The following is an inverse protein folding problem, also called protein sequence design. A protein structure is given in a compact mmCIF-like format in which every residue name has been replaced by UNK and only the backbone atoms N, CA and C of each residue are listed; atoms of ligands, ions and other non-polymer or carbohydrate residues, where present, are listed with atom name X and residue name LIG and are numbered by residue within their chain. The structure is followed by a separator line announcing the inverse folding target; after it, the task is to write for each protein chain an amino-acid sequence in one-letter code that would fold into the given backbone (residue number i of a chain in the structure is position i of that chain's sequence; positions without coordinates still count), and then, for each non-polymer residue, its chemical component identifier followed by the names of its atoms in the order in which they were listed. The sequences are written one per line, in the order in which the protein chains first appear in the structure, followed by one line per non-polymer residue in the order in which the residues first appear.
data_IF_105154248401
#
_entry.id   IF_105154248401
#
_cell.length_a   1.000
_cell.length_b   1.000
_cell.length_c   1.000
_cell.angle_alpha   90.00
_cell.angle_beta   90.00
_cell.angle_gamma   90.00
#
_symmetry.space_group_name_H-M   'P 1'
#
loop_
_entity.id
_entity.type
_entity.pdbx_description
1 polymer ?
#
# COMPACT_ATOMS: atom_id res chain seq x y z
N UNK A 1 -14.29 -20.93 5.12
CA UNK A 1 -13.14 -19.93 5.44
C UNK A 1 -13.82 -19.27 6.50
N UNK A 2 -13.50 -18.88 7.80
CA UNK A 2 -14.45 -17.89 8.81
C UNK A 2 -13.71 -16.44 8.07
N UNK A 3 -14.29 -15.67 8.42
CA UNK A 3 -13.86 -14.02 8.28
C UNK A 3 -12.60 -13.96 9.01
N UNK A 4 -12.40 -14.42 9.95
CA UNK A 4 -11.19 -14.15 11.11
C UNK A 4 -10.46 -15.09 10.55
N UNK A 5 -10.20 -16.03 10.10
CA UNK A 5 -9.18 -16.63 9.42
C UNK A 5 -9.07 -15.90 8.67
N UNK A 6 -9.39 -15.19 7.26
CA UNK A 6 -9.01 -13.96 6.24
C UNK A 6 -7.94 -13.13 6.99
N UNK A 7 -8.60 -12.51 7.96
CA UNK A 7 -8.12 -11.57 8.01
C UNK A 7 -6.69 -12.01 8.99
N UNK A 8 -6.58 -13.17 9.57
CA UNK A 8 -5.28 -12.88 10.16
C UNK A 8 -4.23 -13.67 9.39
N UNK A 9 -5.04 -14.44 8.08
CA UNK A 9 -3.80 -14.50 6.95
C UNK A 9 -3.33 -13.67 6.05
N UNK A 10 -4.69 -12.30 6.22
CA UNK A 10 -4.21 -11.06 5.67
C UNK A 10 -3.07 -10.24 6.19
N UNK A 11 -3.06 -10.06 7.68
CA UNK A 11 -2.37 -9.81 8.49
C UNK A 11 -1.10 -10.66 8.60
N UNK A 12 -0.53 -11.97 8.69
CA UNK A 12 0.57 -12.77 8.39
C UNK A 12 0.98 -12.28 7.54
N UNK A 13 0.65 -12.37 5.80
CA UNK A 13 1.09 -11.84 4.46
C UNK A 13 1.57 -10.51 4.76
N UNK A 14 0.74 -9.63 5.22
CA UNK A 14 1.31 -8.02 5.45
C UNK A 14 2.52 -7.77 6.20
N UNK A 15 2.93 -8.43 7.22
CA UNK A 15 3.79 -8.42 8.16
C UNK A 15 5.12 -9.02 7.47
N UNK A 16 4.79 -10.06 7.06
CA UNK A 16 5.47 -10.68 6.29
C UNK A 16 6.48 -10.38 5.04
N UNK A 17 5.98 -9.24 4.17
CA UNK A 17 6.17 -8.18 3.44
C UNK A 17 7.18 -7.45 3.50
N UNK A 18 6.75 -6.51 4.68
CA UNK A 18 7.41 -5.49 5.15
C UNK A 18 8.90 -5.97 5.76
N UNK A 19 8.61 -7.18 6.48
CA UNK A 19 9.70 -7.77 6.95
C UNK A 19 11.03 -8.28 6.70
N UNK A 20 10.13 -8.98 5.05
CA UNK A 20 11.24 -9.15 3.93
C UNK A 20 11.96 -7.64 3.43
N UNK A 21 11.26 -6.97 2.98
CA UNK A 21 11.98 -5.70 2.37
C UNK A 21 12.65 -5.17 3.76
N UNK A 22 12.38 -4.81 4.80
CA UNK A 22 13.34 -4.49 6.18
C UNK A 22 14.70 -5.12 6.39
N UNK A 23 14.65 -6.65 5.77
CA UNK A 23 15.82 -7.28 5.84
C UNK A 23 16.81 -6.91 4.95
N UNK A 24 18.42 -7.25 5.36
CA UNK A 24 19.40 -7.48 4.67
C UNK A 24 19.57 -6.87 3.48
N UNK A 25 20.41 -6.14 2.43
CA UNK A 25 20.21 -5.94 1.32
C UNK A 25 19.76 -5.09 0.46
N UNK A 26 19.25 -4.76 -0.54
CA UNK A 26 18.76 -3.64 -1.60
C UNK A 26 17.18 -3.54 -1.15
N UNK A 27 16.69 -2.98 -0.23
CA UNK A 27 15.57 -2.94 -0.07
C UNK A 27 14.07 -2.73 -1.12
N UNK A 28 14.91 -1.34 -1.85
CA UNK A 28 14.21 -1.15 -2.96
C UNK A 28 13.99 -2.22 -4.63
N UNK A 29 15.19 -2.90 -4.56
CA UNK A 29 15.33 -4.19 -5.93
C UNK A 29 13.93 -5.29 -5.53
N UNK A 30 14.13 -5.48 -3.98
CA UNK A 30 13.08 -6.56 -3.02
C UNK A 30 11.77 -6.01 -3.31
N UNK A 31 11.38 -4.47 -3.28
CA UNK A 31 10.07 -3.91 -3.89
C UNK A 31 10.06 -4.05 -5.32
N UNK A 32 10.69 -4.22 -6.15
CA UNK A 32 10.87 -3.97 -7.44
C UNK A 32 10.15 -5.51 -8.38
N UNK A 33 10.88 -6.22 -7.70
CA UNK A 33 10.67 -8.16 -7.64
C UNK A 33 9.51 -8.55 -7.09
N UNK A 34 8.83 -7.76 -5.88
CA UNK A 34 7.71 -8.37 -5.36
C UNK A 34 6.38 -7.55 -6.09
N UNK A 35 6.57 -5.68 -6.73
CA UNK A 35 5.27 -5.96 -7.59
C UNK A 35 5.34 -6.25 -8.94
N UNK A 36 6.58 -6.70 -8.99
CA UNK A 36 6.57 -7.55 -10.65
C UNK A 36 5.44 -8.71 -10.20
N UNK A 37 5.83 -9.72 -9.26
CA UNK A 37 5.33 -10.82 -8.85
C UNK A 37 3.64 -10.42 -8.79
N UNK A 38 3.67 -9.86 -8.10
CA UNK A 38 1.97 -9.33 -8.00
C UNK A 38 1.53 -8.81 -9.66
N UNK A 39 1.94 -7.91 -10.27
CA UNK A 39 1.55 -7.52 -11.57
C UNK A 39 1.17 -8.69 -12.15
N UNK A 40 2.18 -9.91 -12.39
CA UNK A 40 2.61 -11.23 -13.04
C UNK A 40 0.36 -11.70 -12.90
N UNK A 41 0.74 -11.98 -11.57
CA UNK A 41 -0.34 -12.71 -10.78
C UNK A 41 -2.02 -11.88 -11.10
N UNK A 42 -1.91 -10.63 -11.50
CA UNK A 42 -2.71 -9.55 -11.56
C UNK A 42 -3.32 -9.41 -13.31
N UNK A 43 -2.44 -9.59 -14.37
CA UNK A 43 -2.81 -9.30 -15.39
C UNK A 43 -3.54 -10.57 -16.06
N UNK A 44 -3.77 -12.26 -15.51
CA UNK A 44 -5.04 -12.33 -16.15
C UNK A 44 -6.04 -12.28 -15.83
N UNK A 45 -6.04 -11.81 -14.23
CA UNK A 45 -7.14 -11.19 -13.86
C UNK A 45 -8.02 -10.00 -14.42
N UNK A 46 -7.19 -9.22 -14.81
CA UNK A 46 -7.61 -7.81 -15.66
C UNK A 46 -8.25 -8.50 -17.28
N UNK A 47 -8.05 -9.33 -18.09
CA UNK A 47 -8.52 -9.91 -18.78
C UNK A 47 -9.76 -10.55 -18.61
N UNK A 48 -10.32 -11.12 -17.60
CA UNK A 48 -11.45 -11.39 -17.12
C UNK A 48 -12.37 -10.51 -16.79
N UNK A 49 -11.81 -9.56 -15.71
CA UNK A 49 -12.94 -8.04 -15.41
C UNK A 49 -13.10 -6.93 -16.07
N UNK A 50 -11.80 -7.17 -17.16
CA UNK A 50 -12.28 -6.16 -18.28
C UNK A 50 -11.07 -4.76 -18.11
N UNK A 51 -10.76 -3.80 -19.03
CA UNK A 51 -10.40 -2.67 -18.76
C UNK A 51 -11.09 -1.76 -18.07
N UNK A 52 -10.44 -0.98 -16.62
CA UNK A 52 -11.08 0.16 -16.29
C UNK A 52 -11.98 1.36 -17.87
N UNK A 53 -12.50 1.94 -16.79
CA UNK A 53 -13.03 2.95 -17.55
C UNK A 53 -12.60 4.53 -17.84
N UNK A 54 -12.43 5.40 -18.55
CA UNK A 54 -11.44 6.30 -19.12
C UNK A 54 -11.49 6.87 -17.63
N UNK A 55 -12.53 7.40 -17.42
CA UNK A 55 -12.55 8.17 -15.92
C UNK A 55 -11.73 7.43 -14.46
N UNK A 56 -11.92 5.95 -14.71
CA UNK A 56 -11.03 5.20 -13.39
C UNK A 56 -9.62 5.40 -13.52
N UNK A 57 -9.41 5.26 -15.44
CA UNK A 57 -7.58 5.17 -15.50
C UNK A 57 -7.30 6.32 -15.17
N UNK A 58 -7.70 7.57 -15.24
CA UNK A 58 -7.31 8.86 -14.51
C UNK A 58 -7.05 8.83 -12.97
N UNK A 59 -7.97 8.04 -12.30
CA UNK A 59 -7.15 7.88 -10.79
C UNK A 59 -6.43 6.64 -10.68
N UNK A 60 -6.18 6.09 -11.02
CA UNK A 60 -5.50 4.36 -11.43
C UNK A 60 -4.11 5.25 -11.46
N UNK A 61 -3.75 6.50 -12.19
CA UNK A 61 -2.56 6.98 -13.43
C UNK A 61 -1.85 7.84 -11.79
N UNK A 62 -3.05 8.58 -11.24
CA UNK A 62 -2.42 9.25 -10.04
C UNK A 62 -2.29 8.52 -8.98
N UNK A 63 -3.01 7.43 -8.65
CA UNK A 63 -2.74 6.22 -7.49
C UNK A 63 -1.53 5.33 -7.77
N UNK A 64 -0.87 5.14 -8.35
CA UNK A 64 0.29 4.29 -9.12
C UNK A 64 1.28 5.58 -8.87
N UNK A 65 1.16 6.80 -9.24
CA UNK A 65 2.59 7.86 -8.78
C UNK A 65 2.23 7.76 -7.64
N UNK A 66 1.33 7.96 -6.66
CA UNK A 66 1.06 8.09 -5.30
C UNK A 66 1.78 6.85 -4.44
N UNK A 67 1.56 6.00 -5.11
CA UNK A 67 1.70 4.43 -4.21
C UNK A 67 3.74 4.38 -4.56
N UNK A 68 3.89 4.56 -5.62
CA UNK A 68 5.63 4.51 -5.76
C UNK A 68 6.10 5.63 -5.19
N UNK A 69 5.52 6.80 -5.32
CA UNK A 69 6.52 7.84 -4.18
C UNK A 69 6.20 7.16 -2.55
N UNK A 70 5.10 6.47 -2.51
CA UNK A 70 4.78 6.32 -1.12
C UNK A 70 5.97 5.07 -0.53
N UNK A 71 6.17 4.03 -1.61
CA UNK A 71 6.95 2.55 -1.44
C UNK A 71 8.32 3.32 -1.66
N UNK A 72 8.82 4.00 -2.74
CA UNK A 72 10.04 4.84 -2.38
C UNK A 72 10.51 5.43 -0.86
N UNK A 73 9.41 6.01 -0.46
CA UNK A 73 9.69 6.73 0.60
C UNK A 73 10.24 5.84 1.67
N UNK A 74 8.63 5.16 1.67
CA UNK A 74 8.99 3.82 2.80
C UNK A 74 10.28 2.70 2.91
N UNK A 75 10.90 2.55 1.56
CA UNK A 75 12.12 1.74 1.97
C UNK A 75 13.29 2.95 2.23
N UNK A 76 13.49 3.94 2.11
CA UNK A 76 14.35 4.83 2.47
C UNK A 76 14.47 4.86 4.07
N UNK A 77 13.17 5.21 4.61
CA UNK A 77 12.53 5.03 5.89
C UNK A 77 13.04 3.74 6.67
N UNK A 78 13.03 2.44 5.98
CA UNK A 78 13.45 0.94 6.73
C UNK A 78 15.30 1.15 6.55
N UNK A 79 15.57 1.75 5.48
CA UNK A 79 17.25 1.69 5.69
C UNK A 79 17.87 2.46 6.60
N UNK A 80 16.96 3.68 7.39
CA UNK A 80 17.40 4.87 8.04
C UNK A 80 17.36 4.29 9.42
N UNK A 81 16.00 4.03 9.66
CA UNK A 81 15.13 3.36 10.88
C UNK A 81 14.96 2.26 11.65
N UNK A 82 14.80 2.15 12.93
CA UNK A 82 14.05 0.83 13.06
C UNK A 82 13.15 0.40 13.07
N UNK A 83 12.76 -0.83 12.48
CA UNK A 83 11.24 -1.32 12.36
C UNK A 83 10.22 -1.23 12.95
N UNK A 84 10.85 -1.20 14.20
CA UNK A 84 9.69 -0.60 15.14
C UNK A 84 9.19 0.93 15.42
N UNK A 85 10.05 1.70 14.87
CA UNK A 85 9.73 2.97 14.37
C UNK A 85 8.95 3.53 13.20
N UNK A 86 9.34 3.18 11.94
CA UNK A 86 9.31 2.95 10.89
C UNK A 86 8.18 2.81 10.55
N UNK A 87 7.77 1.64 11.25
CA UNK A 87 6.50 0.81 10.60
C UNK A 87 5.03 1.39 11.30
N UNK A 88 5.48 1.88 12.27
CA UNK A 88 4.06 1.90 13.03
C UNK A 88 3.74 3.41 12.70
N UNK A 89 5.41 4.52 12.22
CA UNK A 89 4.92 5.21 11.85
C UNK A 89 4.21 6.08 10.55
N UNK A 90 4.86 5.05 9.71
CA UNK A 90 4.20 4.93 8.27
C UNK A 90 2.96 4.41 7.82
N UNK A 91 2.62 3.70 9.00
CA UNK A 91 1.06 2.74 8.87
C UNK A 91 -0.17 4.20 9.92
N UNK A 92 0.45 4.83 10.60
CA UNK A 92 -0.57 5.90 11.48
C UNK A 92 -0.49 7.10 10.45
N UNK A 93 0.58 7.49 10.35
CA UNK A 93 0.55 8.45 9.11
C UNK A 93 -0.69 8.68 7.87
N UNK A 94 -0.93 7.61 7.22
CA UNK A 94 -1.61 7.61 6.07
C UNK A 94 -3.27 8.17 6.64
N UNK A 95 -4.00 7.11 7.62
CA UNK A 95 -4.87 7.28 8.03
C UNK A 95 -5.15 8.75 8.71
N UNK A 96 -4.07 9.02 9.76
CA UNK A 96 -4.55 10.66 10.07
C UNK A 96 -4.28 12.01 8.49
N UNK A 97 -3.59 11.71 7.49
CA UNK A 97 -3.44 12.52 6.17
C UNK A 97 -4.86 12.32 6.14
N UNK A 98 -5.69 10.94 5.75
CA UNK A 98 -6.64 10.99 4.70
C UNK A 98 -7.61 11.50 5.61
N UNK A 99 -8.18 11.69 7.01
CA UNK A 99 -9.07 12.42 7.77
C UNK A 99 -8.62 14.02 7.59
N UNK A 100 -7.75 14.62 7.98
CA UNK A 100 -7.29 16.08 7.37
C UNK A 100 -8.06 16.28 5.98
N UNK A 101 -7.65 15.54 4.73
CA UNK A 101 -7.79 15.79 3.50
C UNK A 101 -9.96 15.96 3.50
N UNK A 102 -10.34 14.84 4.18
CA UNK A 102 -11.62 14.68 4.24
C UNK A 102 -12.49 15.71 4.98
N UNK A 103 -11.78 16.33 6.05
CA UNK A 103 -12.32 17.59 6.86
C UNK A 103 -11.87 18.81 6.05
N UNK A 104 -11.12 18.93 5.73
CA UNK A 104 -10.30 20.55 5.41
C UNK A 104 -10.36 20.52 3.69
N UNK A 105 -10.58 19.70 3.27
CA UNK A 105 -10.41 19.72 1.68
C UNK A 105 -12.44 19.34 0.77
N UNK A 106 -12.84 18.32 1.35
CA UNK A 106 -13.95 17.81 0.68
C UNK A 106 -15.47 18.03 1.89
N UNK A 107 -14.81 18.74 2.85
CA UNK A 107 -15.79 19.32 4.03
C UNK A 107 -17.22 18.21 4.71
N UNK A 108 -16.14 16.96 4.89
CA UNK A 108 -16.81 15.90 5.23
C UNK A 108 -17.03 15.61 6.81
N UNK A 109 -18.21 15.62 7.62
CA UNK A 109 -18.39 15.51 8.65
C UNK A 109 -18.16 13.86 9.53
N UNK A 110 -17.06 13.64 10.49
CA UNK A 110 -16.28 12.72 10.99
C UNK A 110 -17.86 12.04 11.50
N UNK A 111 -19.43 12.40 11.46
CA UNK A 111 -20.13 11.69 12.18
C UNK A 111 -20.31 10.48 10.98
N UNK A 112 -20.30 10.93 9.67
CA UNK A 112 -20.45 9.86 8.86
C UNK A 112 -19.43 8.87 8.09
N UNK A 113 -18.22 8.91 8.97
CA UNK A 113 -17.21 7.79 9.18
C UNK A 113 -17.58 6.83 9.95
#
# INVERSE_FOLDING_TARGET
MSILSVILFSAILHASWNAFIKNKGNGFAKMVILATIIALFMVPLLFYVGLPSSTAAIYLFFGVIAHTMYMHSLTRAYAIEDFSVAYPFARGLAPLLTILILIFILNLSLIHI
#
